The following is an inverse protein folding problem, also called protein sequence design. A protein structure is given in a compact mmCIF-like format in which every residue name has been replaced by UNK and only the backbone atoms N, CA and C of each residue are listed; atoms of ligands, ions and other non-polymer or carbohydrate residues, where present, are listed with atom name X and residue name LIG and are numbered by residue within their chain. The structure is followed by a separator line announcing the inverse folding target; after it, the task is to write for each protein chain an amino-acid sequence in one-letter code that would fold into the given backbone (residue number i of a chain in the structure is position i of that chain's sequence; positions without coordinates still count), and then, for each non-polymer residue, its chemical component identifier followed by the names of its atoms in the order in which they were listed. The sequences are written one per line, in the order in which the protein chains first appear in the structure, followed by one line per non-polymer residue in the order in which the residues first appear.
data_IF_079941705341
#
_entry.id   IF_079941705341
#
_cell.length_a   1.000
_cell.length_b   1.000
_cell.length_c   1.000
_cell.angle_alpha   90.00
_cell.angle_beta   90.00
_cell.angle_gamma   90.00
#
_symmetry.space_group_name_H-M   'P 1'
#
loop_
_entity.id
_entity.type
_entity.pdbx_description
1 polymer ?
#
# COMPACT_ATOMS: atom_id res chain seq x y z
N UNK A 1 11.11 5.40 -1.91
CA UNK A 1 9.66 4.32 -1.25
C UNK A 1 9.04 4.32 -2.10
N UNK A 2 8.72 2.45 -2.52
CA UNK A 2 7.86 2.26 -3.45
C UNK A 2 6.92 3.45 -3.17
N UNK A 3 5.71 3.93 -4.62
CA UNK A 3 4.63 4.50 -4.59
C UNK A 3 3.37 4.05 -5.12
N UNK A 4 2.24 4.10 -4.96
CA UNK A 4 0.91 3.90 -4.92
C UNK A 4 0.44 5.07 -5.54
N UNK A 5 -0.18 5.01 -7.12
CA UNK A 5 -1.12 5.48 -7.14
C UNK A 5 -2.14 6.33 -6.96
N UNK A 6 -2.54 7.32 -6.50
CA UNK A 6 -3.81 7.22 -5.97
C UNK A 6 -4.96 7.23 -6.87
N UNK A 7 -5.30 6.48 -8.50
CA UNK A 7 -6.19 6.31 -8.83
C UNK A 7 -5.76 4.64 -8.78
N UNK A 8 -4.62 3.94 -8.13
CA UNK A 8 -4.74 2.66 -8.16
C UNK A 8 -6.40 2.07 -7.27
N UNK A 9 -6.92 1.29 -7.54
CA UNK A 9 -7.95 0.24 -6.93
C UNK A 9 -7.52 0.04 -5.71
N UNK A 10 -6.82 -0.09 -4.85
CA UNK A 10 -6.66 -0.07 -3.13
C UNK A 10 -7.07 1.17 -2.86
N UNK A 11 -6.27 2.26 -3.21
CA UNK A 11 -6.45 3.66 -3.15
C UNK A 11 -7.53 4.41 -2.94
N UNK A 12 -8.24 3.86 -3.92
CA UNK A 12 -9.58 4.55 -4.11
C UNK A 12 -10.76 3.57 -3.42
N UNK A 13 -10.49 2.52 -3.51
CA UNK A 13 -11.42 1.28 -2.42
C UNK A 13 -11.49 2.73 -1.09
N UNK A 14 -9.95 2.50 -0.16
CA UNK A 14 -9.69 2.86 1.02
C UNK A 14 -9.77 4.27 1.29
N UNK A 15 -9.68 5.15 -0.09
CA UNK A 15 -9.89 6.67 0.21
C UNK A 15 -8.90 7.40 0.80
N UNK A 16 -7.72 6.74 -0.21
CA UNK A 16 -6.57 7.17 0.03
C UNK A 16 -6.11 8.45 -0.57
N UNK A 17 -5.59 9.66 -0.05
CA UNK A 17 -5.39 10.96 -0.64
C UNK A 17 -4.22 10.87 -1.19
N UNK A 18 -3.32 11.96 -1.90
CA UNK A 18 -1.87 12.03 -2.10
C UNK A 18 -1.61 12.63 -0.75
N UNK A 19 0.32 11.99 -0.46
CA UNK A 19 1.30 12.37 0.72
C UNK A 19 0.68 11.57 1.46
N UNK A 20 -0.47 10.60 1.99
CA UNK A 20 -0.46 9.76 3.06
C UNK A 20 0.65 8.53 2.61
N UNK A 21 1.15 7.80 3.79
CA UNK A 21 1.83 6.37 3.74
C UNK A 21 0.85 5.42 4.47
N UNK A 22 0.89 4.22 3.68
CA UNK A 22 0.18 2.94 3.42
C UNK A 22 1.25 2.26 4.12
N UNK A 23 1.24 1.18 4.92
CA UNK A 23 1.85 -0.16 5.54
C UNK A 23 0.96 -1.01 5.04
N UNK A 24 1.35 -2.19 4.00
CA UNK A 24 0.82 -3.29 3.18
C UNK A 24 1.64 -4.42 3.90
N UNK A 25 0.68 -5.42 4.29
CA UNK A 25 1.42 -6.40 5.08
C UNK A 25 0.90 -7.64 3.63
N UNK A 26 1.43 -8.69 3.54
CA UNK A 26 2.07 -10.00 2.85
C UNK A 26 1.76 -10.78 3.66
N UNK A 27 0.80 -11.70 3.97
CA UNK A 27 0.76 -12.85 4.64
C UNK A 27 1.02 -13.90 3.40
N UNK A 28 2.26 -14.53 3.19
CA UNK A 28 2.62 -15.69 2.29
C UNK A 28 2.83 -16.81 2.89
N UNK A 29 2.31 -18.31 2.55
CA UNK A 29 3.27 -19.27 2.86
C UNK A 29 4.59 -19.28 3.21
N UNK A 30 5.62 -18.85 2.33
CA UNK A 30 6.65 -18.76 2.74
C UNK A 30 7.74 -17.37 3.53
N UNK A 31 7.03 -16.30 3.31
CA UNK A 31 7.31 -15.81 4.42
C UNK A 31 5.83 -14.95 5.09
N UNK A 32 5.72 -15.84 6.59
CA UNK A 32 5.06 -15.50 7.61
C UNK A 32 4.22 -14.23 7.74
N UNK A 33 4.51 -13.36 7.68
CA UNK A 33 4.25 -12.42 7.35
C UNK A 33 5.26 -10.93 6.24
N UNK A 34 5.02 -10.18 5.68
CA UNK A 34 6.41 -9.39 4.88
C UNK A 34 5.37 -7.93 4.29
N UNK A 35 6.17 -6.90 5.20
CA UNK A 35 5.33 -5.81 5.11
C UNK A 35 6.60 -4.72 4.52
N UNK A 36 5.42 -4.00 3.87
CA UNK A 36 6.08 -3.37 2.88
C UNK A 36 5.22 -1.61 2.88
N UNK A 37 6.18 -0.34 3.33
CA UNK A 37 5.45 0.74 3.26
C UNK A 37 5.12 1.52 1.86
N UNK A 38 4.14 2.27 1.21
CA UNK A 38 4.03 2.97 0.63
C UNK A 38 2.94 4.13 0.37
N UNK A 39 4.00 5.43 -0.42
CA UNK A 39 3.63 6.64 -0.43
C UNK A 39 2.45 7.03 -1.49
N UNK A 40 1.13 7.28 -1.38
CA UNK A 40 0.03 7.72 -2.22
C UNK A 40 0.53 8.88 -3.08
N UNK A 41 0.60 8.39 -4.51
CA UNK A 41 1.37 9.97 -5.44
C UNK A 41 0.09 10.33 -6.18
#
# INVERSE_FOLDING_TARGET
MPRMLQTDMVARYHGLERGQVVKVTYSGEITESHVTYRCVT
#
